data_IF_582984859405
#
_entry.id   IF_582984859405
#
_cell.length_a   1.000
_cell.length_b   1.000
_cell.length_c   1.000
_cell.angle_alpha   90.00
_cell.angle_beta   90.00
_cell.angle_gamma   90.00
#
_symmetry.space_group_name_H-M   'P 1'
#
loop_
_entity.id
_entity.type
_entity.pdbx_description
1 polymer ?
#
# COMPACT_ATOMS: atom_id res chain seq x y z
N UNK A 1 -8.55 -13.03 27.63
CA UNK A 1 -9.11 -12.83 26.61
C UNK A 1 -8.44 -12.62 24.87
N UNK A 2 -9.20 -13.17 24.34
CA UNK A 2 -8.71 -13.04 22.84
C UNK A 2 -8.24 -11.56 22.51
N UNK A 3 -6.66 -11.60 21.96
CA UNK A 3 -6.44 -10.15 21.40
C UNK A 3 -6.56 -10.64 20.32
N UNK A 4 -7.70 -9.55 19.50
CA UNK A 4 -7.36 -9.39 17.68
C UNK A 4 -6.05 -9.22 17.35
N UNK A 5 -6.10 -10.30 15.92
CA UNK A 5 -4.93 -9.93 15.41
C UNK A 5 -4.66 -8.32 14.93
N UNK A 6 -3.76 -7.84 15.13
CA UNK A 6 -3.37 -5.67 14.63
C UNK A 6 -3.10 -6.23 13.37
N UNK A 7 -3.27 -5.08 12.76
CA UNK A 7 -2.69 -4.73 11.11
C UNK A 7 -2.50 -3.07 11.51
N UNK A 8 -0.97 -2.55 11.37
CA UNK A 8 -1.13 -1.02 11.22
C UNK A 8 -0.92 -0.67 9.12
N UNK A 9 -1.29 0.18 9.29
CA UNK A 9 -0.98 1.00 7.81
C UNK A 9 0.03 1.98 7.98
N UNK A 10 0.68 1.67 7.04
CA UNK A 10 2.15 2.62 7.54
C UNK A 10 2.81 3.40 6.00
N UNK A 11 2.55 4.88 5.69
CA UNK A 11 2.58 5.97 5.24
C UNK A 11 3.98 7.31 5.54
N UNK A 12 4.08 8.29 4.77
CA UNK A 12 4.61 8.74 4.85
C UNK A 12 5.00 9.92 6.18
N UNK A 13 3.80 9.54 7.14
CA UNK A 13 3.89 10.47 8.52
C UNK A 13 4.45 9.28 9.42
N UNK A 14 4.62 8.10 9.09
CA UNK A 14 5.09 7.15 9.78
C UNK A 14 6.37 7.11 10.45
N UNK A 15 6.67 6.75 11.30
CA UNK A 15 8.27 6.65 11.71
C UNK A 15 9.34 6.02 11.33
N UNK A 16 10.09 5.94 10.67
CA UNK A 16 11.06 5.19 9.85
C UNK A 16 12.02 4.70 10.32
N UNK A 17 11.50 4.08 11.70
CA UNK A 17 13.12 3.79 12.81
C UNK A 17 12.69 2.04 13.27
N UNK A 18 13.30 1.56 13.50
CA UNK A 18 13.30 0.12 13.27
C UNK A 18 12.63 -0.09 15.16
N UNK A 19 13.13 0.65 16.03
CA UNK A 19 12.39 0.97 17.15
C UNK A 19 10.59 0.85 17.35
N UNK A 20 10.55 1.54 16.30
CA UNK A 20 9.06 1.77 16.49
C UNK A 20 8.46 0.50 15.86
N UNK A 21 8.58 0.21 14.91
CA UNK A 21 8.47 -1.07 14.28
C UNK A 21 8.08 -2.69 15.68
N UNK A 22 10.02 -2.40 16.32
CA UNK A 22 9.67 -3.23 17.54
C UNK A 22 8.44 -2.90 18.66
N UNK A 23 8.48 -1.69 19.12
CA UNK A 23 6.98 -1.48 19.33
C UNK A 23 5.48 -2.48 19.29
N UNK A 24 5.48 -1.66 17.64
CA UNK A 24 4.41 -2.63 17.03
C UNK A 24 4.17 -4.39 17.41
N UNK A 25 5.59 -4.63 17.11
CA UNK A 25 5.72 -5.82 16.93
C UNK A 25 5.16 -6.55 18.68
N UNK A 26 6.26 -5.97 19.53
CA UNK A 26 5.41 -6.03 21.01
C UNK A 26 3.84 -5.82 21.35
N UNK A 27 3.34 -5.01 20.62
CA UNK A 27 1.74 -4.85 20.60
C UNK A 27 0.97 -5.52 20.11
N UNK A 28 1.53 -6.76 19.53
CA UNK A 28 0.78 -8.11 18.16
C UNK A 28 0.49 -7.93 17.15
N UNK A 29 1.00 -6.27 16.58
CA UNK A 29 0.93 -6.03 15.31
C UNK A 29 1.89 -7.05 13.99
N UNK A 30 1.68 -8.09 13.44
CA UNK A 30 2.27 -8.96 12.77
C UNK A 30 2.33 -8.59 10.91
N UNK A 31 1.26 -7.71 10.84
CA UNK A 31 0.97 -7.06 9.46
C UNK A 31 1.32 -6.25 8.92
N UNK A 32 1.63 -5.55 8.00
CA UNK A 32 2.10 -4.44 8.00
C UNK A 32 1.15 -4.24 6.47
N UNK A 33 0.51 -2.63 6.01
CA UNK A 33 0.00 -2.21 4.84
C UNK A 33 0.59 -1.39 4.70
N UNK A 34 1.91 -1.44 3.79
CA UNK A 34 2.58 -0.09 3.18
C UNK A 34 1.97 0.54 2.26
N UNK A 35 1.38 1.84 2.15
CA UNK A 35 1.18 2.53 1.35
C UNK A 35 2.48 2.83 -0.08
N UNK A 36 2.46 2.03 -1.41
CA UNK A 36 3.43 2.39 -2.08
C UNK A 36 3.82 3.13 -2.76
N UNK A 37 2.20 4.42 -3.20
CA UNK A 37 2.17 5.24 -4.38
C UNK A 37 1.10 6.09 -3.65
N UNK A 38 1.32 7.74 -3.76
CA UNK A 38 -0.21 8.36 -3.53
C UNK A 38 -0.46 9.19 -4.90
N UNK A 39 -1.28 9.67 -5.32
CA UNK A 39 -1.73 10.06 -6.45
C UNK A 39 -1.06 11.24 -6.34
N UNK A 40 -0.34 11.74 -7.26
CA UNK A 40 0.50 13.19 -7.48
C UNK A 40 1.62 13.44 -6.86
N UNK A 41 2.10 12.17 -6.22
CA UNK A 41 3.61 12.12 -5.12
C UNK A 41 4.27 10.90 -5.87
N UNK A 42 5.01 11.67 -6.91
CA UNK A 42 6.32 10.51 -7.30
C UNK A 42 7.42 9.93 -6.39
N UNK A 43 7.63 10.79 -5.49
CA UNK A 43 8.66 10.53 -4.59
C UNK A 43 8.57 9.59 -3.61
N UNK A 44 7.20 8.67 -3.70
CA UNK A 44 6.40 7.72 -2.26
C UNK A 44 7.45 6.49 -2.12
N UNK A 45 7.81 6.36 -3.55
CA UNK A 45 8.45 4.92 -3.82
C UNK A 45 10.17 4.56 -2.57
N UNK A 46 10.75 5.77 -2.51
CA UNK A 46 11.51 5.57 -1.23
C UNK A 46 11.16 5.49 0.14
N UNK A 47 10.17 6.11 0.36
CA UNK A 47 9.08 5.95 1.64
C UNK A 47 8.81 4.51 1.26
N UNK A 48 8.24 3.75 0.44
CA UNK A 48 7.86 2.64 0.50
C UNK A 48 9.04 1.57 1.02
N UNK A 49 10.04 1.52 -0.08
CA UNK A 49 11.13 0.92 0.42
C UNK A 49 11.40 0.78 1.59
N UNK A 50 11.91 1.82 2.22
CA UNK A 50 12.34 2.15 3.96
C UNK A 50 11.22 1.06 4.38
N UNK A 51 9.95 1.53 4.62
CA UNK A 51 9.06 0.62 5.23
C UNK A 51 8.89 -0.64 5.26
N UNK A 52 8.77 -1.38 3.77
CA UNK A 52 8.89 -2.84 3.81
C UNK A 52 9.97 -3.32 3.89
N UNK A 53 11.49 -2.58 3.68
CA UNK A 53 12.82 -2.94 4.13
C UNK A 53 12.59 -3.70 5.60
N UNK A 54 12.44 -2.50 6.26
CA UNK A 54 12.01 -2.65 7.88
C UNK A 54 11.18 -4.02 8.51
N UNK A 55 9.88 -3.65 7.99
CA UNK A 55 8.99 -4.84 8.33
C UNK A 55 8.86 -5.77 8.24
N UNK A 56 10.19 -6.17 6.63
CA UNK A 56 10.72 -7.96 6.19
C UNK A 56 11.58 -7.98 7.50
N UNK A 57 12.91 -6.95 8.25
CA UNK A 57 13.98 -7.44 8.59
C UNK A 57 12.61 -8.19 10.22
N UNK A 58 12.14 -7.14 10.56
CA UNK A 58 11.43 -7.51 11.86
C UNK A 58 10.38 -8.77 11.87
N UNK A 59 10.42 -9.46 10.44
CA UNK A 59 9.37 -10.59 10.13
C UNK A 59 7.85 -10.48 10.57
N UNK A 60 7.58 -9.28 9.78
CA UNK A 60 6.04 -9.07 9.44
C UNK A 60 5.73 -9.04 8.24
N UNK A 61 4.44 -9.51 8.14
CA UNK A 61 3.85 -9.78 6.96
C UNK A 61 3.74 -8.36 6.08
N UNK A 62 4.16 -7.90 5.20
CA UNK A 62 3.95 -6.95 4.43
C UNK A 62 2.53 -7.23 3.59
N UNK A 63 1.90 -5.90 2.65
CA UNK A 63 0.57 -5.94 2.36
C UNK A 63 1.23 -4.42 1.72
N UNK A 64 0.29 -4.02 0.32
CA UNK A 64 0.61 -3.12 -0.43
C UNK A 64 -1.04 -2.27 -0.31
N UNK A 65 -0.21 -0.57 -0.25
CA UNK A 65 -1.62 0.32 -0.36
C UNK A 65 -1.21 1.19 -1.49
N UNK A 66 -2.65 1.48 -2.10
CA UNK A 66 -2.39 2.67 -2.95
C UNK A 66 -3.39 3.59 -2.52
N UNK A 67 -2.86 4.64 -2.68
CA UNK A 67 -3.42 6.14 -1.79
C UNK A 67 -3.88 7.06 -3.60
N UNK A 68 -5.08 7.41 -3.70
CA UNK A 68 -5.59 8.05 -4.89
C UNK A 68 -6.43 8.97 -4.32
N UNK A 69 -6.84 10.09 -5.16
CA UNK A 69 -7.75 10.83 -5.22
C UNK A 69 -8.32 10.60 -6.56
N UNK A 70 -8.95 9.10 -7.38
CA UNK A 70 -8.79 9.22 -8.76
C UNK A 70 -9.51 10.05 -10.03
N UNK A 71 -7.88 10.97 -10.05
CA UNK A 71 -8.09 11.81 -11.21
C UNK A 71 -7.53 11.51 -12.39
N UNK A 72 -6.56 10.30 -12.07
CA UNK A 72 -5.70 9.40 -12.89
C UNK A 72 -5.67 8.02 -12.87
N UNK A 73 -6.56 7.24 -13.02
CA UNK A 73 -6.67 5.60 -12.77
C UNK A 73 -5.50 5.12 -13.08
N UNK A 74 -5.26 5.24 -14.34
CA UNK A 74 -4.20 4.69 -15.55
C UNK A 74 -2.82 4.86 -14.69
N UNK A 75 -2.36 6.00 -14.22
CA UNK A 75 -1.45 6.50 -13.70
C UNK A 75 -1.09 5.91 -12.43
N UNK A 76 -2.06 5.92 -11.42
CA UNK A 76 -1.82 5.62 -10.48
C UNK A 76 -1.49 3.82 -10.16
N UNK A 77 -2.49 3.53 -11.15
CA UNK A 77 -2.04 1.95 -11.23
C UNK A 77 -0.72 1.60 -11.62
N UNK A 78 -0.59 2.52 -12.74
CA UNK A 78 1.06 2.07 -13.23
C UNK A 78 1.97 2.05 -12.11
N UNK A 79 1.90 3.33 -11.64
CA UNK A 79 3.03 3.88 -10.71
C UNK A 79 2.67 2.49 -9.54
N UNK A 80 1.74 2.39 -8.69
CA UNK A 80 1.36 1.48 -7.99
C UNK A 80 1.97 0.05 -7.78
N UNK A 81 1.89 -0.36 -9.60
CA UNK A 81 2.09 -1.75 -10.39
C UNK A 81 4.30 -1.60 -9.94
N UNK A 82 4.57 -0.49 -10.79
CA UNK A 82 5.72 -0.66 -10.80
C UNK A 82 6.70 -0.70 -9.24
N UNK A 83 6.29 0.06 -8.28
CA UNK A 83 6.74 0.10 -7.06
C UNK A 83 6.37 -1.51 -6.03
N UNK A 84 5.49 -2.15 -6.64
CA UNK A 84 4.70 -3.45 -6.40
C UNK A 84 5.83 -4.27 -6.60
N UNK A 85 6.01 -4.49 -7.65
CA UNK A 85 7.21 -5.65 -8.53
C UNK A 85 8.60 -4.64 -7.90
N UNK A 86 9.10 -3.89 -7.83
CA UNK A 86 10.68 -3.42 -7.59
C UNK A 86 10.81 -3.96 -6.38
N UNK A 87 9.83 -4.05 -5.26
CA UNK A 87 9.82 -4.05 -4.17
C UNK A 87 9.52 -5.98 -3.76
N UNK A 88 9.13 -6.42 -4.86
CA UNK A 88 9.18 -8.45 -4.61
C UNK A 88 7.49 -8.59 -3.88
N UNK A 89 7.02 -7.49 -4.03
CA UNK A 89 5.33 -8.04 -3.28
C UNK A 89 5.10 -9.22 -4.51
N UNK A 90 4.09 -9.83 -3.67
CA UNK A 90 3.36 -11.21 -4.61
C UNK A 90 1.90 -11.40 -4.44
N UNK A 91 1.55 -12.58 -5.23
CA UNK A 91 0.40 -12.97 -4.68
C UNK A 91 -0.46 -13.19 -3.46
N UNK A 92 0.57 -13.78 -2.19
CA UNK A 92 0.48 -13.77 -0.58
C UNK A 92 0.27 -12.14 -0.46
N UNK A 93 0.58 -11.34 -0.98
CA UNK A 93 0.52 -9.77 -0.59
C UNK A 93 -0.99 -9.55 -0.60
N UNK A 94 -1.80 -9.05 0.19
CA UNK A 94 -2.80 -8.28 0.17
C UNK A 94 -2.80 -7.00 -0.47
N UNK A 95 -3.66 -6.17 -0.98
CA UNK A 95 -3.95 -4.38 -1.62
C UNK A 95 -4.90 -4.29 -1.04
N UNK A 96 -4.87 -2.92 -0.74
CA UNK A 96 -5.70 -1.82 -0.20
C UNK A 96 -5.67 -0.73 -1.33
N UNK A 97 -7.04 -0.11 -1.15
CA UNK A 97 -6.82 1.01 -2.03
C UNK A 97 -7.71 1.78 -1.26
N UNK A 98 -7.01 3.25 -0.97
CA UNK A 98 -7.68 4.11 -0.11
C UNK A 98 -7.87 5.18 -0.74
N UNK A 99 -8.90 5.84 -1.53
CA UNK A 99 -9.93 6.81 -2.08
C UNK A 99 -10.03 7.86 -1.11
N UNK A 100 -9.25 8.93 -1.48
CA UNK A 100 -9.93 10.25 -1.09
C UNK A 100 -10.44 11.39 -1.84
N UNK A 101 -11.51 12.15 -0.78
CA UNK A 101 -12.72 12.67 -1.96
C UNK A 101 -11.82 13.43 -2.53
N UNK A 102 -11.80 14.04 -3.90
CA UNK A 102 -11.98 15.33 -4.39
C UNK A 102 -12.84 16.02 -5.20
N UNK A 103 -13.20 17.49 -4.65
CA UNK A 103 -14.31 18.05 -5.35
C UNK A 103 -14.42 17.88 -6.94
N UNK A 104 -13.14 18.16 -7.46
CA UNK A 104 -12.87 17.85 -9.23
C UNK A 104 -12.42 17.16 -10.03
N UNK A 105 -13.14 15.84 -9.04
CA UNK A 105 -13.05 14.23 -9.73
C UNK A 105 -14.62 14.31 -10.35
N UNK A 106 -14.77 14.35 -11.60
CA UNK A 106 -16.18 14.08 -12.17
C UNK A 106 -16.33 12.47 -12.16
N UNK A 107 -17.22 11.71 -12.50
CA UNK A 107 -17.69 10.62 -12.13
C UNK A 107 -16.94 9.58 -11.19
N UNK A 108 -16.45 9.78 -10.17
CA UNK A 108 -15.94 9.01 -9.14
C UNK A 108 -16.47 7.80 -9.24
N UNK A 109 -17.30 7.35 -9.59
CA UNK A 109 -17.62 5.75 -9.54
C UNK A 109 -16.75 4.90 -10.93
N UNK A 110 -16.96 5.32 -12.52
CA UNK A 110 -16.64 5.51 -13.02
C UNK A 110 -14.82 4.95 -13.05
N UNK A 111 -14.16 6.00 -12.61
CA UNK A 111 -12.63 6.03 -12.69
C UNK A 111 -12.24 4.81 -11.41
N UNK A 112 -13.14 4.77 -10.14
CA UNK A 112 -12.41 3.72 -9.51
C UNK A 112 -12.98 2.36 -9.87
N UNK A 113 -13.82 2.08 -11.07
CA UNK A 113 -14.30 0.50 -11.72
C UNK A 113 -13.47 0.23 -12.35
N UNK A 114 -12.48 1.57 -13.22
CA UNK A 114 -11.43 1.66 -13.99
C UNK A 114 -9.81 1.14 -13.20
N UNK A 115 -9.56 2.08 -12.43
CA UNK A 115 -8.25 1.52 -11.71
C UNK A 115 -8.73 0.18 -10.78
N UNK A 116 -10.07 -0.07 -10.47
CA UNK A 116 -9.88 -2.32 -10.38
C UNK A 116 -9.90 -2.55 -11.08
N UNK A 117 -10.16 -2.29 -12.34
CA UNK A 117 -9.75 -3.16 -13.68
C UNK A 117 -8.31 -2.98 -13.79
N UNK A 118 -7.48 -2.10 -13.68
CA UNK A 118 -6.57 -2.26 -13.92
C UNK A 118 -5.46 -2.35 -12.67
N UNK A 119 -6.10 -2.63 -11.22
CA UNK A 119 -5.20 -3.36 -10.61
C UNK A 119 -5.69 -4.70 -10.48
N UNK A 120 -6.76 -5.56 -10.81
CA UNK A 120 -6.80 -6.88 -10.90
C UNK A 120 -5.80 -7.61 -11.95
N UNK A 121 -5.94 -6.57 -13.05
CA UNK A 121 -5.53 -7.28 -14.00
C UNK A 121 -3.73 -7.56 -13.53
N UNK A 122 -3.20 -6.78 -12.29
CA UNK A 122 -1.47 -6.85 -12.38
C UNK A 122 -1.65 -8.62 -10.54
N UNK A 123 -2.81 -7.90 -10.19
CA UNK A 123 -2.50 -8.87 -8.85
C UNK A 123 -3.53 -10.27 -9.52
N UNK A 124 -4.27 -10.52 -10.37
CA UNK A 124 -4.27 -11.57 -10.63
C UNK A 124 -3.42 -12.73 -11.93
N UNK A 125 -2.24 -12.48 -11.96
CA UNK A 125 -1.79 -13.06 -12.86
C UNK A 125 -1.08 -14.44 -12.70
N UNK A 126 -1.64 -15.03 -11.91
CA UNK A 126 -1.34 -16.64 -12.20
C UNK A 126 -1.24 -16.71 -13.94
N UNK A 127 0.10 -17.29 -13.77
CA UNK A 127 0.26 -18.18 -15.32
C UNK A 127 -0.38 -18.61 -16.35
#
# INVERSE_FOLDING_TARGET
MTKYSQIAIVDSMTPKSVEYYEKLKKAGVNDVIVTLSRSGYSSYSEIAEIHTDIARRLDMRVHAALSTDLRSPFHDARHFFSVYKYLGYNFGSKTMIMCHPDGNVKNQAKNLHELLGYISYFVNKDD
#
